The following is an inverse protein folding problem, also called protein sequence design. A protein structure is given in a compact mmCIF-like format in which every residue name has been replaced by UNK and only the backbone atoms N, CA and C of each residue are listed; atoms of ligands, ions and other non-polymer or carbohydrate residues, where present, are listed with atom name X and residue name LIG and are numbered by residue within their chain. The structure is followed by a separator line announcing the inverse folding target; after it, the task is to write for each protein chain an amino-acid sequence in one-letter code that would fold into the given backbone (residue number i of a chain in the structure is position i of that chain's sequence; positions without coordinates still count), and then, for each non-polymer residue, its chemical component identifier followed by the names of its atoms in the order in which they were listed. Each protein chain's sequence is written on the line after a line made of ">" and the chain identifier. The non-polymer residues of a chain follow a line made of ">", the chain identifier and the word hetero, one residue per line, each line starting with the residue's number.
data_IF_875845662372
#
_entry.id   IF_875845662372
#
_cell.length_a   1.000
_cell.length_b   1.000
_cell.length_c   1.000
_cell.angle_alpha   90.00
_cell.angle_beta   90.00
_cell.angle_gamma   90.00
#
_symmetry.space_group_name_H-M   'P 1'
#
loop_
_entity.id
_entity.type
_entity.pdbx_description
1 polymer ?
#
# COMPACT_ATOMS: atom_id res chain seq x y z
N UNK A 1 -9.29 33.83 -3.76
CA UNK A 1 -9.46 33.25 -5.22
C UNK A 1 -8.31 31.40 -4.65
N UNK A 2 -9.28 30.85 -3.80
CA UNK A 2 -8.54 29.38 -3.74
C UNK A 2 -8.03 28.69 -4.72
N UNK A 3 -6.66 28.36 -4.92
CA UNK A 3 -6.35 27.81 -6.53
C UNK A 3 -6.23 26.37 -5.61
N UNK A 4 -7.47 25.65 -6.28
CA UNK A 4 -7.74 23.87 -6.31
C UNK A 4 -6.72 23.81 -7.17
N UNK A 5 -4.90 23.20 -6.97
CA UNK A 5 -4.35 22.68 -7.42
C UNK A 5 -4.92 21.33 -7.38
N UNK A 6 -5.05 21.02 -8.59
CA UNK A 6 -6.22 19.76 -8.93
C UNK A 6 -4.72 18.49 -9.33
N UNK A 7 -4.91 17.20 -7.80
CA UNK A 7 -3.76 16.31 -8.69
C UNK A 7 -3.94 15.84 -9.76
N UNK A 8 -2.97 16.45 -10.57
CA UNK A 8 -3.12 15.90 -12.14
C UNK A 8 -1.55 14.86 -12.07
N UNK A 9 -2.96 13.44 -11.93
CA UNK A 9 -1.90 11.95 -11.96
C UNK A 9 -1.04 12.14 -13.20
N UNK A 10 -0.36 11.28 -13.79
CA UNK A 10 0.14 10.81 -14.66
C UNK A 10 -0.76 10.55 -15.96
N UNK A 11 -0.41 11.29 -16.90
CA UNK A 11 -1.36 11.02 -17.74
C UNK A 11 -0.78 9.33 -18.92
N UNK A 12 -1.90 8.66 -18.76
CA UNK A 12 -1.85 7.37 -19.10
C UNK A 12 -2.21 6.66 -20.97
N UNK A 13 -3.28 8.52 -21.16
CA UNK A 13 -3.68 7.75 -22.20
C UNK A 13 -2.90 7.21 -24.04
N UNK A 14 -1.83 8.06 -23.72
CA UNK A 14 0.02 7.70 -24.70
C UNK A 14 -0.02 6.22 -24.67
N UNK A 15 -0.49 5.39 -23.49
CA UNK A 15 -0.08 3.89 -23.67
C UNK A 15 -0.79 3.38 -24.17
N UNK A 16 -0.04 2.66 -25.38
CA UNK A 16 -0.81 1.66 -26.06
C UNK A 16 -1.26 0.16 -26.00
N UNK A 17 -1.58 -0.92 -26.32
CA UNK A 17 -1.72 -2.01 -26.00
C UNK A 17 -0.46 -2.93 -26.62
N UNK A 18 -0.13 -3.24 -25.69
CA UNK A 18 0.93 -4.38 -26.43
C UNK A 18 0.06 -5.73 -26.46
N UNK A 19 0.08 -6.28 -27.77
CA UNK A 19 -0.69 -7.66 -28.09
C UNK A 19 0.22 -8.86 -27.86
N UNK A 20 1.48 -8.51 -27.87
CA UNK A 20 2.49 -9.92 -27.16
C UNK A 20 2.62 -9.84 -25.35
N UNK A 21 2.35 -9.11 -25.09
CA UNK A 21 2.25 -9.46 -23.38
C UNK A 21 0.90 -9.25 -23.29
N UNK A 22 -0.54 -8.16 -23.75
CA UNK A 22 -1.35 -8.93 -23.40
C UNK A 22 -2.20 -10.53 -23.79
N UNK A 23 -1.19 -11.17 -24.65
CA UNK A 23 -1.41 -12.54 -25.37
C UNK A 23 -1.02 -13.29 -23.88
N UNK A 24 -0.16 -13.00 -23.36
CA UNK A 24 0.04 -14.05 -21.68
C UNK A 24 -0.89 -13.93 -20.66
N UNK A 25 -2.05 -13.05 -20.91
CA UNK A 25 -2.30 -12.94 -19.98
C UNK A 25 -4.28 -13.90 -19.72
N UNK A 26 -3.95 -14.71 -18.57
CA UNK A 26 -4.71 -16.09 -18.26
C UNK A 26 -6.44 -15.55 -18.74
N UNK A 27 -7.19 -16.29 -18.90
CA UNK A 27 -8.75 -16.25 -19.44
C UNK A 27 -9.57 -15.44 -18.25
N UNK A 28 -8.84 -15.71 -17.42
CA UNK A 28 -9.45 -15.33 -15.75
C UNK A 28 -9.37 -14.12 -15.43
N UNK A 29 -8.47 -12.85 -16.40
CA UNK A 29 -8.46 -11.72 -15.87
C UNK A 29 -8.76 -10.97 -17.22
N UNK A 30 -8.74 -11.84 -18.66
CA UNK A 30 -9.36 -11.08 -19.71
C UNK A 30 -10.64 -11.18 -19.97
N UNK A 31 -11.40 -11.98 -18.84
CA UNK A 31 -12.67 -12.79 -19.71
C UNK A 31 -13.85 -11.56 -19.55
N UNK A 32 -14.06 -10.66 -18.13
CA UNK A 32 -14.45 -9.45 -18.20
C UNK A 32 -14.05 -8.05 -18.91
N UNK A 33 -12.96 -8.01 -19.50
CA UNK A 33 -12.35 -6.61 -19.87
C UNK A 33 -11.50 -6.06 -19.07
N UNK A 34 -11.73 -5.57 -17.59
CA UNK A 34 -11.36 -5.04 -16.46
C UNK A 34 -10.29 -5.98 -15.71
N UNK A 35 -9.08 -4.98 -15.55
CA UNK A 35 -8.00 -5.23 -14.57
C UNK A 35 -8.32 -4.96 -13.07
N UNK A 36 -8.59 -6.05 -12.33
CA UNK A 36 -8.87 -5.10 -10.96
C UNK A 36 -8.22 -4.83 -10.04
N UNK A 37 -7.63 -3.81 -9.30
CA UNK A 37 -6.93 -3.70 -8.39
C UNK A 37 -7.33 -3.15 -6.98
N UNK A 38 -7.01 -4.16 -6.22
CA UNK A 38 -7.17 -3.94 -4.90
C UNK A 38 -6.19 -2.64 -4.24
N UNK A 39 -6.10 -1.85 -3.59
CA UNK A 39 -5.58 -0.88 -3.04
C UNK A 39 -6.00 0.13 -2.01
N UNK A 40 -5.37 0.23 -0.81
CA UNK A 40 -5.54 0.77 0.40
C UNK A 40 -5.30 2.65 0.29
N UNK A 41 -6.65 3.16 -0.06
CA UNK A 41 -6.58 4.64 -0.59
C UNK A 41 -7.12 5.96 0.52
N UNK A 42 -5.76 5.55 1.44
CA UNK A 42 -5.38 6.06 2.60
C UNK A 42 -4.15 6.48 2.55
N UNK A 43 -3.34 5.70 1.88
CA UNK A 43 -1.60 6.17 1.53
C UNK A 43 -1.60 7.23 0.55
N UNK A 44 -1.41 8.77 0.82
CA UNK A 44 -1.23 9.51 0.09
C UNK A 44 0.99 9.73 0.27
N UNK A 45 1.24 10.14 -0.68
CA UNK A 45 0.54 10.61 -2.49
C UNK A 45 0.80 9.21 -3.31
N UNK A 46 0.92 7.74 -2.90
CA UNK A 46 0.94 6.51 -3.60
C UNK A 46 -0.55 6.12 -4.09
N UNK A 47 -1.59 5.80 -3.12
CA UNK A 47 -3.39 5.72 -3.42
C UNK A 47 -3.88 6.48 -2.43
N UNK A 48 -4.42 7.21 -2.78
CA UNK A 48 -5.92 8.05 -1.93
C UNK A 48 -6.86 8.60 -2.65
N UNK A 49 -7.76 9.04 -2.19
CA UNK A 49 -8.98 9.45 -2.62
C UNK A 49 -9.08 10.62 -2.80
N UNK A 50 -9.13 11.13 -4.00
CA UNK A 50 -9.39 12.65 -4.26
C UNK A 50 -10.26 13.35 -3.43
N UNK A 51 -10.54 14.47 -3.59
CA UNK A 51 -11.52 15.97 -3.16
C UNK A 51 -12.49 15.20 -3.07
N UNK A 52 -13.57 14.37 -3.94
CA UNK A 52 -14.42 14.12 -4.24
C UNK A 52 -14.41 13.20 -3.26
N UNK A 53 -13.37 12.32 -2.23
CA UNK A 53 -14.08 10.80 -1.18
C UNK A 53 -14.16 10.49 -2.22
N UNK A 54 -14.21 9.67 -3.72
CA UNK A 54 -14.43 9.02 -3.88
C UNK A 54 -13.93 8.18 -4.92
N UNK A 55 -12.82 9.02 -5.93
CA UNK A 55 -11.93 8.78 -6.74
C UNK A 55 -10.52 8.44 -6.20
N UNK A 56 -10.42 6.75 -6.95
CA UNK A 56 -8.67 6.59 -6.36
C UNK A 56 -7.81 7.60 -7.23
N UNK A 57 -6.88 8.00 -7.11
CA UNK A 57 -5.74 8.52 -6.89
C UNK A 57 -4.40 8.47 -6.68
N UNK A 58 -3.04 9.00 -7.09
CA UNK A 58 -1.79 8.61 -6.92
C UNK A 58 -0.60 8.44 -7.90
N UNK A 59 0.62 7.85 -7.25
CA UNK A 59 1.24 6.93 -8.34
C UNK A 59 1.07 5.42 -8.19
N UNK A 60 0.68 4.89 -7.74
CA UNK A 60 0.27 3.71 -7.13
C UNK A 60 -1.09 3.35 -8.48
N UNK A 61 -2.26 4.40 -8.12
CA UNK A 61 -2.85 4.22 -9.29
C UNK A 61 -2.91 4.55 -10.97
N UNK A 62 -1.96 5.30 -11.23
CA UNK A 62 -1.91 5.60 -12.31
C UNK A 62 -0.67 4.77 -12.95
N UNK A 63 -0.23 3.84 -12.40
CA UNK A 63 0.69 2.86 -12.37
C UNK A 63 0.01 1.71 -12.39
N UNK A 64 -1.57 1.41 -11.84
CA UNK A 64 -2.55 0.19 -12.02
C UNK A 64 -3.00 0.87 -13.77
N UNK A 65 -3.50 2.10 -13.97
CA UNK A 65 -3.71 2.69 -15.28
C UNK A 65 -2.88 1.91 -16.57
N UNK A 66 -1.38 2.52 -16.36
CA UNK A 66 -0.57 2.24 -17.33
C UNK A 66 -0.44 0.45 -17.60
N UNK A 67 -0.39 0.15 -16.77
CA UNK A 67 -0.68 -1.26 -17.09
C UNK A 67 -1.92 -2.16 -17.42
N UNK A 68 -2.71 -1.56 -16.99
CA UNK A 68 -4.30 -1.83 -17.86
C UNK A 68 -4.14 -1.52 -19.37
N UNK A 69 -3.61 -0.44 -19.65
CA UNK A 69 -3.78 0.09 -20.72
C UNK A 69 -2.73 -1.14 -21.63
N UNK A 70 -1.31 -1.38 -21.02
CA UNK A 70 -0.80 -1.90 -22.10
C UNK A 70 -1.43 -3.52 -22.23
N UNK A 71 -2.18 -4.03 -20.97
CA UNK A 71 -2.89 -5.22 -21.71
C UNK A 71 -3.89 -5.08 -22.15
N UNK A 72 -4.97 -3.72 -22.78
CA UNK A 72 -5.52 -3.26 -23.61
C UNK A 72 -7.08 -3.29 -22.27
N UNK A 73 -6.80 -3.50 -21.06
CA UNK A 73 -8.13 -3.22 -20.39
C UNK A 73 -8.56 -2.22 -19.75
N UNK A 74 -9.72 -2.00 -19.47
CA UNK A 74 -9.82 -1.47 -18.32
C UNK A 74 -9.84 -1.36 -16.99
N UNK A 75 -9.29 -0.27 -16.41
CA UNK A 75 -8.79 -0.15 -15.00
C UNK A 75 -10.05 0.04 -13.89
N UNK A 76 -9.71 -0.98 -13.04
CA UNK A 76 -10.56 -1.03 -11.46
C UNK A 76 -10.06 -0.78 -10.08
N UNK A 77 -9.28 0.11 -9.62
CA UNK A 77 -8.82 0.34 -8.18
C UNK A 77 -10.34 0.39 -7.21
N UNK A 78 -10.38 -0.91 -6.62
CA UNK A 78 -10.95 -0.87 -5.78
C UNK A 78 -10.33 -0.71 -4.13
N UNK A 79 -10.99 0.55 -3.01
CA UNK A 79 -10.58 0.86 -2.16
C UNK A 79 -10.93 -0.20 -0.87
N UNK A 80 -9.53 -0.73 -0.41
CA UNK A 80 -9.56 -1.89 0.42
C UNK A 80 -8.73 -1.19 1.90
N UNK A 81 -8.97 -2.05 2.74
CA UNK A 81 -7.84 -2.05 4.00
C UNK A 81 -6.73 -2.97 3.27
N UNK A 82 -5.35 -2.42 4.17
CA UNK A 82 -4.10 -2.94 3.83
C UNK A 82 -3.78 -4.46 4.34
N UNK A 83 -4.31 -5.19 4.76
CA UNK A 83 -4.44 -6.43 5.51
C UNK A 83 -5.44 -7.12 4.72
N UNK A 84 -6.48 -6.79 4.31
CA UNK A 84 -7.37 -7.46 3.35
C UNK A 84 -6.92 -8.11 1.66
N UNK A 85 -6.30 -6.88 1.45
CA UNK A 85 -5.18 -6.85 -0.01
C UNK A 85 -4.95 -8.90 -0.38
N UNK A 86 -3.78 -8.58 -0.25
CA UNK A 86 -3.19 -9.90 -0.22
C UNK A 86 -4.21 -11.35 -0.30
N UNK A 87 -4.72 -11.39 0.77
CA UNK A 87 -5.43 -12.37 0.69
C UNK A 87 -6.82 -12.65 -0.22
N UNK A 88 -7.32 -11.35 -0.76
CA UNK A 88 -8.31 -11.60 -1.70
C UNK A 88 -7.56 -11.19 -3.07
N UNK A 89 -6.52 -11.27 -3.33
CA UNK A 89 -5.81 -11.56 -4.70
C UNK A 89 -5.94 -12.57 -5.00
N UNK A 90 -6.66 -12.86 -6.89
CA UNK A 90 -7.36 -14.42 -7.32
C UNK A 90 -8.31 -14.60 -7.04
N UNK A 91 -9.33 -13.97 -6.10
CA UNK A 91 -10.26 -14.29 -5.83
C UNK A 91 -10.96 -12.61 -5.85
N UNK A 92 -11.03 -11.72 -5.43
CA UNK A 92 -11.39 -10.53 -5.65
C UNK A 92 -10.84 -9.16 -6.48
N UNK A 93 -9.28 -9.50 -6.47
CA UNK A 93 -8.58 -8.39 -7.42
C UNK A 93 -7.81 -9.57 -8.01
N UNK A 94 -7.57 -9.23 -9.68
CA UNK A 94 -6.41 -9.64 -10.38
C UNK A 94 -4.94 -9.09 -9.61
N UNK A 95 -4.73 -8.02 -9.32
CA UNK A 95 -3.55 -7.28 -8.58
C UNK A 95 -3.56 -6.59 -7.32
N UNK A 96 -2.45 -6.46 -6.20
CA UNK A 96 -2.80 -5.68 -5.39
C UNK A 96 -1.43 -4.81 -5.90
N UNK A 97 -1.85 -3.64 -5.84
CA UNK A 97 -0.69 -2.72 -5.51
C UNK A 97 -0.97 -1.54 -4.79
N UNK A 98 -0.36 -1.02 -3.59
CA UNK A 98 -0.21 -0.59 -2.30
C UNK A 98 0.81 -0.42 -1.88
N UNK A 99 1.91 -0.02 -2.15
CA UNK A 99 3.16 -0.18 -1.24
C UNK A 99 3.23 -1.23 -0.46
N UNK A 100 3.31 -2.35 -1.21
CA UNK A 100 3.73 -3.29 -0.28
C UNK A 100 4.96 -3.74 -0.07
N UNK A 101 5.59 -4.13 1.43
CA UNK A 101 7.16 -4.53 1.61
C UNK A 101 7.12 -6.14 1.34
N UNK A 102 8.07 -6.54 0.02
CA UNK A 102 7.88 -8.08 -0.48
C UNK A 102 8.70 -8.60 1.02
N UNK A 103 8.12 -9.99 1.40
CA UNK A 103 8.34 -10.19 2.65
C UNK A 103 8.23 -12.14 2.17
N UNK A 104 9.13 -12.87 2.93
CA UNK A 104 9.09 -14.62 2.55
C UNK A 104 7.54 -14.70 2.94
N UNK A 105 7.18 -14.52 4.06
CA UNK A 105 5.59 -15.18 4.08
C UNK A 105 4.74 -14.76 3.32
N UNK A 106 5.02 -13.53 2.40
CA UNK A 106 3.77 -12.74 1.76
C UNK A 106 3.78 -13.69 0.00
N UNK A 107 5.09 -14.10 0.07
CA UNK A 107 5.71 -14.76 -1.59
C UNK A 107 4.90 -15.85 -1.09
N UNK A 108 4.28 -16.77 0.09
CA UNK A 108 3.94 -17.86 0.38
C UNK A 108 2.08 -17.46 -0.33
N UNK A 109 1.26 -16.58 -0.76
CA UNK A 109 0.35 -16.66 -0.76
C UNK A 109 0.58 -15.85 -2.35
N UNK A 110 1.24 -14.67 -2.93
CA UNK A 110 1.35 -13.77 -3.86
C UNK A 110 3.02 -14.44 -4.58
N UNK A 111 2.76 -14.04 -5.54
CA UNK A 111 3.96 -13.85 -6.56
C UNK A 111 4.05 -12.00 -6.28
N UNK A 112 5.62 -11.36 -6.42
CA UNK A 112 5.83 -10.21 -6.48
C UNK A 112 6.72 -8.98 -7.14
N UNK A 113 6.21 -8.31 -8.04
CA UNK A 113 7.29 -7.66 -9.01
C UNK A 113 7.27 -6.08 -7.86
N UNK A 114 8.70 -5.67 -7.95
CA UNK A 114 9.09 -4.42 -7.41
C UNK A 114 9.13 -3.37 -8.13
N UNK A 115 8.65 -1.83 -8.15
CA UNK A 115 8.65 -0.66 -8.44
C UNK A 115 8.69 -0.01 -7.83
N UNK A 116 9.58 0.28 -6.94
CA UNK A 116 9.80 1.07 -6.10
C UNK A 116 10.83 0.77 -4.83
N UNK A 117 11.45 1.57 -4.27
CA UNK A 117 12.63 1.19 -3.05
C UNK A 117 12.03 2.23 -2.07
N UNK A 118 12.06 1.83 -0.97
CA UNK A 118 11.47 2.70 0.33
C UNK A 118 11.77 2.07 1.62
N UNK A 119 11.84 2.81 2.65
CA UNK A 119 12.33 2.43 4.54
C UNK A 119 11.11 2.91 5.11
N UNK A 120 11.55 2.23 6.18
CA UNK A 120 10.47 3.11 7.73
C UNK A 120 11.53 3.79 7.78
N UNK A 121 10.38 4.94 8.64
CA UNK A 121 10.87 5.80 9.70
C UNK A 121 10.26 6.41 10.62
N UNK A 122 10.45 7.00 11.99
CA UNK A 122 9.79 6.92 12.89
C UNK A 122 9.50 8.69 12.45
N UNK A 123 7.96 8.63 12.67
CA UNK A 123 7.34 10.05 12.92
C UNK A 123 6.80 10.80 14.23
N UNK A 124 7.80 11.65 14.89
CA UNK A 124 7.40 12.84 16.21
C UNK A 124 6.95 13.83 15.69
N UNK A 125 6.39 14.24 16.59
CA UNK A 125 6.25 15.92 16.94
C UNK A 125 7.27 16.64 16.68
N UNK A 126 6.98 18.03 15.73
CA UNK A 126 8.22 18.53 15.75
C UNK A 126 8.72 19.29 16.79
N UNK A 127 9.85 18.95 16.64
CA UNK A 127 10.92 19.36 18.10
C UNK A 127 11.22 18.03 19.27
N UNK A 128 10.67 16.60 18.91
CA UNK A 128 9.90 15.69 19.47
C UNK A 128 10.06 16.28 20.87
N UNK A 129 8.93 17.15 21.33
CA UNK A 129 8.88 17.34 23.22
C UNK A 129 9.01 16.18 24.10
N UNK A 130 9.11 14.99 23.39
CA UNK A 130 8.64 13.90 24.31
C UNK A 130 10.21 12.72 24.24
N UNK A 131 10.77 13.32 24.10
CA UNK A 131 12.11 13.15 23.51
C UNK A 131 12.53 11.09 23.45
N UNK A 132 11.82 11.10 22.47
CA UNK A 132 11.22 9.76 22.06
C UNK A 132 12.85 9.30 21.29
N UNK A 133 13.52 8.22 22.08
CA UNK A 133 14.38 7.58 21.05
C UNK A 133 14.04 6.25 20.29
N UNK A 134 14.36 6.54 19.10
CA UNK A 134 13.61 5.51 17.94
C UNK A 134 14.66 4.03 18.10
N UNK A 135 15.90 3.84 18.91
CA UNK A 135 16.59 3.01 19.30
C UNK A 135 16.00 2.08 20.29
N UNK A 136 15.11 2.81 21.09
CA UNK A 136 14.39 2.22 22.71
C UNK A 136 13.12 2.98 22.71
N UNK A 137 11.68 2.04 21.96
CA UNK A 137 10.49 2.39 22.40
C UNK A 137 10.15 1.77 23.19
N UNK A 138 10.57 1.24 24.65
CA UNK A 138 10.04 0.53 25.75
C UNK A 138 9.21 1.51 26.71
N UNK A 139 8.18 1.48 26.74
CA UNK A 139 7.26 2.13 27.81
C UNK A 139 6.54 3.32 26.46
N UNK A 140 6.91 4.07 25.42
CA UNK A 140 6.76 4.57 24.37
C UNK A 140 5.44 4.73 23.50
N UNK A 141 3.92 4.91 23.67
CA UNK A 141 2.84 4.60 22.71
C UNK A 141 3.06 5.04 21.34
N UNK A 142 3.34 3.93 20.74
CA UNK A 142 3.72 3.94 18.97
C UNK A 142 2.18 3.56 18.16
N UNK A 143 1.78 4.19 17.32
CA UNK A 143 0.74 4.01 16.41
C UNK A 143 1.41 3.43 15.10
N UNK A 144 0.45 2.36 14.53
CA UNK A 144 1.41 1.67 13.33
C UNK A 144 -0.51 1.01 12.80
N UNK A 145 -0.11 1.19 11.28
CA UNK A 145 -1.22 0.37 10.35
C UNK A 145 -0.76 -1.27 10.44
N UNK A 146 -2.36 -1.96 10.88
CA UNK A 146 -2.08 -2.84 11.15
C UNK A 146 -1.85 -3.93 9.65
N UNK A 147 -1.12 -4.88 9.61
CA UNK A 147 -0.77 -5.94 8.89
C UNK A 147 0.52 -5.55 8.06
N UNK A 148 0.93 -4.64 8.87
CA UNK A 148 2.70 -3.47 8.49
C UNK A 148 3.55 -4.59 8.35
N UNK A 149 4.77 -4.61 7.93
CA UNK A 149 5.90 -4.98 8.26
C UNK A 149 6.50 -3.93 9.15
N UNK A 150 6.18 -2.98 9.53
CA UNK A 150 6.40 -1.77 10.94
C UNK A 150 5.43 -2.15 12.05
N UNK A 151 4.34 -2.62 11.91
CA UNK A 151 4.01 -3.31 13.18
C UNK A 151 4.02 -4.54 13.64
N UNK A 152 4.80 -5.33 12.80
CA UNK A 152 5.85 -6.92 13.01
C UNK A 152 7.07 -6.30 13.76
N UNK A 153 7.35 -5.20 13.36
CA UNK A 153 8.78 -4.77 13.81
C UNK A 153 8.62 -4.33 15.62
N UNK A 154 7.71 -3.45 15.61
CA UNK A 154 7.05 -2.81 16.49
C UNK A 154 6.52 -4.04 17.67
N UNK A 155 5.74 -4.84 17.84
CA UNK A 155 5.72 -6.02 18.33
C UNK A 155 6.71 -7.06 18.64
N UNK A 156 7.80 -7.27 18.11
CA UNK A 156 9.50 -7.89 18.04
C UNK A 156 9.95 -7.15 19.03
N UNK A 157 9.98 -5.19 19.08
CA UNK A 157 10.16 -4.84 19.43
C UNK A 157 9.74 -4.62 20.95
N UNK A 158 8.44 -5.09 21.41
CA UNK A 158 7.48 -5.08 22.65
C UNK A 158 8.05 -6.50 23.83
N UNK A 159 8.29 -7.68 22.62
CA UNK A 159 8.89 -8.49 23.27
C UNK A 159 10.50 -8.50 24.06
N UNK A 160 11.01 -8.22 23.19
CA UNK A 160 11.88 -7.98 23.77
C UNK A 160 12.42 -7.14 25.09
N UNK A 161 11.02 -5.82 24.74
CA UNK A 161 11.24 -5.05 25.69
C UNK A 161 10.77 -5.98 27.17
N UNK A 162 10.04 -6.63 27.05
CA UNK A 162 9.56 -7.73 28.44
C UNK A 162 10.55 -8.22 28.66
N UNK A 163 11.09 -8.96 27.53
CA UNK A 163 12.04 -10.47 28.18
C UNK A 163 13.00 -9.71 28.91
N UNK A 164 13.51 -8.45 28.93
CA UNK A 164 14.81 -7.39 29.13
C UNK A 164 13.97 -6.81 30.56
N UNK A 165 12.76 -7.37 31.10
CA UNK A 165 11.97 -6.45 32.21
C UNK A 165 11.87 -5.01 32.48
N UNK A 166 11.49 -4.43 31.07
CA UNK A 166 11.41 -2.98 30.79
C UNK A 166 9.92 -2.70 30.63
N UNK A 167 9.34 -1.67 30.68
CA UNK A 167 8.06 -1.28 30.25
C UNK A 167 7.50 -1.49 29.20
N UNK A 168 6.60 -2.35 28.52
CA UNK A 168 6.14 -2.54 27.65
C UNK A 168 5.54 -1.31 26.45
N UNK A 169 6.05 -1.42 25.38
CA UNK A 169 5.32 -0.35 24.22
C UNK A 169 3.95 -0.45 24.13
N UNK A 170 3.43 0.92 24.43
CA UNK A 170 1.69 0.61 23.67
C UNK A 170 1.62 0.85 22.72
N UNK A 171 1.46 -0.17 21.78
CA UNK A 171 1.19 -0.17 20.39
C UNK A 171 -0.40 -0.10 20.40
N UNK A 172 -0.83 0.92 19.47
CA UNK A 172 -1.85 1.62 19.17
C UNK A 172 -2.04 1.52 17.38
N UNK A 173 -2.49 -0.22 16.53
CA UNK A 173 -2.98 -0.48 15.57
C UNK A 173 -4.24 0.05 15.13
N UNK A 174 -3.84 0.39 13.93
CA UNK A 174 -5.23 1.02 12.89
C UNK A 174 -5.62 0.26 11.93
N UNK A 175 -6.66 0.34 10.99
CA UNK A 175 -7.40 -0.48 9.87
C UNK A 175 -7.48 1.62 9.17
N UNK A 176 -6.38 2.02 8.89
CA UNK A 176 -6.83 3.26 8.22
C UNK A 176 -7.93 3.61 7.34
#
# INVERSE_FOLDING_TARGET
>A
ASSSTSIQGFDTSSIQKDDEIAALLPDSVTSDGTLTVGADTSYAPAEFLAEDGKTPVGFDVDLSKAIAAVFGLKEETISSTFDSIIPSVGSKYDLGISSFTVTKERMQAVDFVTYFKAGSTYVVQKGNPNKVDSSNLCGVKVAVQTGTTQEEEVNKANEQCKADGKDAIDIQSSKL
#
